data_IF_340384370129
#
_entry.id   IF_340384370129
#
_cell.length_a   1.000
_cell.length_b   1.000
_cell.length_c   1.000
_cell.angle_alpha   90.00
_cell.angle_beta   90.00
_cell.angle_gamma   90.00
#
_symmetry.space_group_name_H-M   'P 1'
#
loop_
_entity.id
_entity.type
_entity.pdbx_description
1 polymer ?
#
# COMPACT_ATOMS: atom_id res chain seq x y z
N UNK A 1 10.66 56.91 20.23
CA UNK A 1 9.93 56.14 21.31
C UNK A 1 9.11 55.12 19.83
N UNK A 2 9.51 54.12 19.74
CA UNK A 2 8.87 52.49 19.99
C UNK A 2 7.24 52.36 20.15
N UNK A 3 6.82 51.57 19.18
CA UNK A 3 7.41 50.68 18.18
C UNK A 3 5.98 49.97 17.53
N UNK A 4 6.32 49.37 16.47
CA UNK A 4 5.35 48.92 15.04
C UNK A 4 5.29 47.83 15.47
N UNK A 5 4.54 46.76 16.08
CA UNK A 5 4.71 45.30 16.44
C UNK A 5 2.96 44.99 16.09
N UNK A 6 2.84 43.95 15.56
CA UNK A 6 1.90 42.58 15.54
C UNK A 6 0.30 42.91 15.19
N UNK A 7 0.21 42.46 13.89
CA UNK A 7 -1.36 41.94 13.55
C UNK A 7 -1.23 40.41 14.13
N UNK A 8 -2.39 40.25 15.28
CA UNK A 8 -3.08 39.61 15.80
C UNK A 8 -4.56 39.26 16.14
N UNK A 9 -5.53 38.68 15.32
CA UNK A 9 -6.92 38.65 15.47
C UNK A 9 -6.85 37.70 16.42
N UNK A 10 -7.23 38.27 17.57
CA UNK A 10 -8.30 37.36 18.39
C UNK A 10 -10.06 37.73 18.53
N UNK A 11 -10.43 36.71 17.53
CA UNK A 11 -11.72 36.51 17.81
C UNK A 11 -12.74 35.39 18.36
N UNK A 12 -13.57 34.84 19.27
CA UNK A 12 -13.82 33.92 19.84
C UNK A 12 -14.30 32.96 18.81
N UNK A 13 -14.35 31.41 19.27
CA UNK A 13 -15.29 30.07 19.55
C UNK A 13 -16.77 30.26 20.27
N UNK A 14 -17.67 30.57 19.21
CA UNK A 14 -19.24 29.86 19.93
C UNK A 14 -20.09 29.96 18.51
N UNK A 15 -20.90 29.48 18.11
CA UNK A 15 -22.06 29.07 17.29
C UNK A 15 -21.74 28.34 16.12
N UNK A 16 -21.58 26.73 16.15
CA UNK A 16 -21.98 25.69 15.76
C UNK A 16 -23.41 25.24 15.96
N UNK A 17 -24.20 24.99 14.94
CA UNK A 17 -25.70 24.38 15.02
C UNK A 17 -26.71 25.37 15.27
N UNK A 18 -27.36 25.73 13.72
CA UNK A 18 -28.36 25.32 13.65
C UNK A 18 -29.10 25.88 12.26
N UNK A 19 -28.77 25.39 10.79
CA UNK A 19 -29.84 25.87 9.66
C UNK A 19 -30.00 24.21 9.32
N UNK A 20 -30.51 23.42 9.42
CA UNK A 20 -31.15 22.52 7.86
C UNK A 20 -32.26 21.92 8.60
N UNK A 21 -33.22 23.27 8.13
CA UNK A 21 -34.37 22.89 8.07
C UNK A 21 -35.08 23.83 7.02
N UNK A 22 -35.14 23.68 5.70
CA UNK A 22 -36.60 24.24 5.21
C UNK A 22 -35.93 24.35 3.37
N UNK A 23 -36.48 23.19 2.58
CA UNK A 23 -36.87 22.88 1.49
C UNK A 23 -37.62 21.63 0.96
N UNK A 24 -38.48 21.33 1.83
CA UNK A 24 -39.47 20.14 1.17
C UNK A 24 -40.60 21.03 0.06
N UNK A 25 -39.99 20.54 -1.14
CA UNK A 25 -40.94 20.98 -1.97
C UNK A 25 -40.82 20.05 -3.18
N UNK A 26 -42.30 19.47 -3.58
CA UNK A 26 -42.50 18.10 -4.35
C UNK A 26 -42.39 19.08 -6.07
N UNK A 27 -41.74 17.95 -6.78
CA UNK A 27 -42.67 18.21 -8.38
C UNK A 27 -42.16 16.27 -8.68
N UNK A 28 -42.79 15.62 -9.69
CA UNK A 28 -42.62 14.40 -10.33
C UNK A 28 -41.98 14.47 -11.38
N UNK A 29 -41.04 13.63 -11.81
CA UNK A 29 -41.28 12.77 -13.11
C UNK A 29 -39.56 12.44 -13.68
N UNK A 30 -40.21 10.96 -14.24
CA UNK A 30 -39.62 9.97 -14.84
C UNK A 30 -37.76 9.53 -14.34
N UNK A 31 -37.50 7.67 -14.65
CA UNK A 31 -37.21 7.02 -14.43
C UNK A 31 -35.71 7.28 -15.61
N UNK A 32 -34.55 7.38 -15.30
CA UNK A 32 -33.61 6.69 -16.02
C UNK A 32 -32.19 6.36 -14.97
N UNK A 33 -31.68 5.30 -14.64
CA UNK A 33 -30.62 4.19 -14.79
C UNK A 33 -29.61 5.31 -14.25
N UNK A 34 -28.85 4.65 -13.24
CA UNK A 34 -27.06 4.61 -12.88
C UNK A 34 -26.57 4.84 -11.96
N UNK A 35 -26.11 4.64 -11.45
CA UNK A 35 -25.05 4.90 -9.92
C UNK A 35 -24.84 5.51 -9.72
N UNK A 36 -25.20 6.35 -8.46
CA UNK A 36 -24.33 7.69 -7.68
C UNK A 36 -23.58 6.49 -6.71
N UNK A 37 -22.50 6.32 -7.41
CA UNK A 37 -21.06 5.66 -6.68
C UNK A 37 -20.44 7.21 -5.91
N UNK A 38 -20.65 6.76 -4.70
CA UNK A 38 -20.05 8.19 -3.70
C UNK A 38 -18.88 8.29 -4.05
N UNK A 39 -18.62 9.50 -5.08
CA UNK A 39 -17.23 10.09 -5.04
C UNK A 39 -17.45 11.18 -3.82
N UNK A 40 -16.54 10.67 -2.25
CA UNK A 40 -16.38 11.72 -1.30
C UNK A 40 -15.12 10.66 -0.69
N UNK A 41 -13.92 10.40 -1.64
CA UNK A 41 -12.85 10.25 -1.16
C UNK A 41 -12.22 11.60 -0.65
N UNK A 42 -12.41 11.24 0.60
CA UNK A 42 -11.32 12.29 1.35
C UNK A 42 -10.05 12.94 0.62
N UNK A 43 -9.90 13.94 0.34
CA UNK A 43 -8.95 14.66 0.37
C UNK A 43 -8.43 14.90 1.38
N UNK A 44 -7.82 14.19 2.27
CA UNK A 44 -6.84 14.16 3.00
C UNK A 44 -5.44 15.14 3.07
N UNK A 45 -5.41 15.63 3.16
CA UNK A 45 -4.01 17.13 2.48
C UNK A 45 -2.94 16.90 3.61
N UNK A 46 -3.04 15.56 4.30
CA UNK A 46 -2.13 15.11 5.13
C UNK A 46 -1.87 13.39 5.47
N UNK A 47 -1.15 13.29 4.07
CA UNK A 47 -0.92 11.82 4.46
C UNK A 47 0.49 12.07 4.97
N UNK A 48 0.77 10.82 6.62
CA UNK A 48 1.68 11.08 7.17
C UNK A 48 2.20 9.40 6.98
N UNK A 49 3.55 9.46 5.98
CA UNK A 49 4.03 8.27 6.11
C UNK A 49 4.97 7.83 7.26
N UNK A 50 4.74 6.60 8.11
CA UNK A 50 5.46 6.32 9.08
C UNK A 50 6.91 4.97 8.61
N UNK A 51 7.83 4.74 8.87
CA UNK A 51 8.62 3.97 9.46
C UNK A 51 8.69 2.91 10.04
N UNK A 52 8.64 1.85 9.78
CA UNK A 52 8.93 0.74 10.89
C UNK A 52 10.19 -0.33 10.42
N UNK A 53 11.16 -0.46 11.08
CA UNK A 53 12.02 -1.53 11.12
C UNK A 53 11.63 -2.67 10.67
N UNK A 54 12.46 -3.37 9.95
CA UNK A 54 12.06 -4.95 10.17
C UNK A 54 13.68 -5.93 9.99
N UNK A 55 13.69 -7.19 10.55
CA UNK A 55 14.47 -7.66 10.83
C UNK A 55 15.57 -7.91 10.39
N UNK A 56 15.46 -7.76 9.07
CA UNK A 56 16.08 -7.40 7.74
C UNK A 56 16.84 -5.75 7.78
N UNK A 57 18.11 -5.40 7.78
CA UNK A 57 18.68 -4.34 7.78
C UNK A 57 18.49 -3.90 6.54
N UNK A 58 18.52 -4.28 6.12
CA UNK A 58 18.38 -3.55 4.19
C UNK A 58 16.93 -3.38 3.79
N UNK A 59 15.87 -4.07 4.63
CA UNK A 59 14.49 -3.90 4.23
C UNK A 59 14.19 -2.97 5.04
N UNK A 60 13.41 -1.72 4.89
CA UNK A 60 12.11 -1.12 5.28
C UNK A 60 11.30 -0.58 5.00
N UNK A 61 9.77 -0.95 6.21
CA UNK A 61 8.44 -1.04 6.03
C UNK A 61 8.23 0.75 6.26
N UNK A 62 7.20 1.02 5.09
CA UNK A 62 6.66 2.42 4.51
C UNK A 62 5.11 2.09 5.11
N UNK A 63 4.54 2.90 6.01
CA UNK A 63 3.23 2.75 6.39
C UNK A 63 2.37 4.24 5.86
N UNK A 64 2.15 3.86 5.08
CA UNK A 64 1.16 5.14 4.37
C UNK A 64 -0.06 5.71 5.56
N UNK A 65 -0.65 4.87 6.27
CA UNK A 65 -1.57 5.34 7.18
C UNK A 65 -2.98 4.93 5.66
N UNK A 66 -3.00 4.27 4.59
CA UNK A 66 -3.76 4.28 3.99
C UNK A 66 -3.36 2.73 3.56
N UNK A 67 -4.49 2.22 2.72
CA UNK A 67 -4.83 1.05 2.33
C UNK A 67 -3.74 0.79 1.38
N UNK A 68 -3.16 -0.23 1.56
CA UNK A 68 -2.42 -0.58 -0.04
C UNK A 68 -2.90 -2.02 -0.93
N UNK A 69 -3.11 -2.65 -0.39
CA UNK A 69 -3.80 -3.90 -0.49
C UNK A 69 -5.00 -4.44 0.23
N UNK A 70 -5.76 -5.05 -0.56
CA UNK A 70 -7.20 -6.34 0.33
C UNK A 70 -6.48 -6.90 1.43
N UNK A 71 -6.94 -6.91 2.62
CA UNK A 71 -6.64 -7.39 3.71
C UNK A 71 -6.21 -9.01 3.38
N UNK A 72 -5.30 -9.69 3.73
CA UNK A 72 -4.66 -10.84 3.61
C UNK A 72 -3.99 -10.76 2.00
N UNK A 73 -3.86 -9.69 1.33
CA UNK A 73 -3.22 -9.94 0.07
C UNK A 73 -2.03 -9.43 0.25
N UNK A 74 -1.15 -10.05 -0.76
CA UNK A 74 0.25 -9.57 -0.77
C UNK A 74 1.13 -9.88 -2.17
N UNK A 75 2.20 -8.79 -3.01
CA UNK A 75 2.33 -9.14 -3.83
C UNK A 75 3.82 -8.64 -3.98
N UNK A 76 4.56 -9.54 -4.17
CA UNK A 76 6.57 -9.25 -4.16
C UNK A 76 6.54 -8.64 -5.56
N UNK A 77 7.40 -7.61 -5.72
CA UNK A 77 8.23 -7.06 -6.89
C UNK A 77 9.70 -7.41 -6.65
N UNK A 78 9.97 -8.46 -7.36
CA UNK A 78 11.84 -8.89 -6.68
C UNK A 78 12.82 -8.08 -8.03
N UNK A 79 11.90 -7.24 -8.89
CA UNK A 79 12.92 -6.34 -9.78
C UNK A 79 11.46 -5.53 -10.73
N UNK A 80 12.53 -4.74 -11.54
CA UNK A 80 11.71 -3.20 -12.03
C UNK A 80 10.47 -4.07 -13.26
N UNK A 81 11.30 -5.33 -13.66
CA UNK A 81 10.65 -5.74 -14.82
C UNK A 81 9.29 -6.19 -14.51
N UNK A 82 9.11 -7.04 -12.83
CA UNK A 82 7.96 -7.50 -12.49
C UNK A 82 6.70 -6.65 -12.25
N UNK A 83 7.22 -5.58 -11.91
CA UNK A 83 6.61 -3.90 -11.28
C UNK A 83 5.37 -3.52 -12.40
N UNK A 84 5.71 -4.52 -14.02
CA UNK A 84 4.43 -3.74 -14.84
C UNK A 84 3.15 -3.82 -14.37
N UNK A 85 2.74 -4.75 -13.61
CA UNK A 85 1.02 -4.82 -12.91
C UNK A 85 1.16 -3.51 -12.13
N UNK A 86 1.70 -2.76 -11.59
CA UNK A 86 1.86 -1.56 -10.24
C UNK A 86 2.47 -0.59 -10.78
N UNK A 87 1.54 0.62 -11.24
CA UNK A 87 1.95 2.04 -10.99
C UNK A 87 3.54 2.58 -9.42
N UNK A 88 2.81 2.31 -8.96
CA UNK A 88 3.63 2.54 -7.70
C UNK A 88 4.29 1.57 -7.78
N UNK A 89 4.75 0.57 -7.79
CA UNK A 89 6.09 -0.25 -7.54
C UNK A 89 7.01 0.68 -8.76
N UNK A 90 6.27 0.67 -10.26
CA UNK A 90 7.22 1.11 -11.18
C UNK A 90 8.00 2.47 -11.04
N UNK A 91 7.35 3.87 -10.33
CA UNK A 91 7.77 4.64 -9.35
C UNK A 91 9.04 4.79 -8.79
N UNK A 92 8.67 3.37 -7.69
CA UNK A 92 9.74 3.28 -6.89
C UNK A 92 10.81 2.60 -7.21
N UNK A 93 10.75 2.21 -8.02
CA UNK A 93 12.27 1.31 -8.63
C UNK A 93 12.77 2.24 -9.48
N UNK A 94 12.28 3.39 -10.36
CA UNK A 94 13.57 4.63 -10.57
C UNK A 94 14.20 5.33 -9.64
N UNK A 95 13.50 5.02 -7.91
CA UNK A 95 15.28 5.18 -7.21
C UNK A 95 16.02 4.38 -6.81
N UNK A 96 17.13 5.33 -6.95
CA UNK A 96 18.51 4.83 -7.15
C UNK A 96 18.74 3.97 -5.85
N UNK A 97 18.91 3.13 -5.90
CA UNK A 97 19.14 2.16 -4.45
C UNK A 97 18.12 1.13 -4.08
N UNK A 98 16.90 1.24 -5.38
CA UNK A 98 15.76 -0.10 -4.66
C UNK A 98 16.32 -1.20 -5.24
N UNK A 99 15.91 -2.10 -4.95
CA UNK A 99 16.05 -3.51 -5.44
C UNK A 99 15.40 -4.31 -5.79
N UNK A 100 14.09 -4.55 -4.22
CA UNK A 100 12.40 -5.08 -4.46
C UNK A 100 11.73 -4.19 -3.44
N UNK A 101 10.37 -4.19 -3.82
CA UNK A 101 9.16 -3.60 -3.40
C UNK A 101 8.35 -5.16 -3.29
N UNK A 102 7.69 -4.54 -2.11
CA UNK A 102 6.81 -5.64 -1.49
C UNK A 102 5.55 -5.22 -0.68
N UNK A 103 4.25 -5.38 -1.38
CA UNK A 103 3.20 -4.47 -0.84
C UNK A 103 2.61 -5.49 -0.15
N UNK A 104 2.15 -4.68 1.16
CA UNK A 104 1.25 -5.47 2.30
C UNK A 104 -0.09 -5.23 2.26
N UNK A 105 -0.78 -5.24 3.23
CA UNK A 105 -2.48 -4.61 3.01
C UNK A 105 -2.49 -3.52 3.27
N UNK A 106 -1.57 -2.41 4.38
CA UNK A 106 -1.58 -1.48 4.76
C UNK A 106 -0.07 -0.61 4.69
N UNK A 107 1.07 -1.43 4.25
CA UNK A 107 2.38 -0.96 3.93
C UNK A 107 3.25 -1.36 2.99
N UNK A 108 4.21 -0.84 2.75
CA UNK A 108 4.91 -1.48 1.55
C UNK A 108 6.43 -1.43 1.96
N UNK A 109 7.17 -2.49 1.79
CA UNK A 109 8.78 -2.50 2.41
C UNK A 109 9.55 -2.53 1.00
N UNK A 110 10.15 -1.54 1.32
CA UNK A 110 11.20 -1.28 0.03
C UNK A 110 12.54 -2.29 0.97
N UNK A 111 13.53 -2.51 -0.37
CA UNK A 111 14.56 -3.70 -0.03
C UNK A 111 15.91 -2.47 -0.74
N UNK A 112 17.13 -2.58 -0.21
CA UNK A 112 18.00 -2.06 -0.77
C UNK A 112 19.39 -2.88 -1.16
N UNK A 113 19.72 -2.30 -2.58
CA UNK A 113 20.67 -3.13 -3.38
C UNK A 113 21.80 -3.56 -2.50
N UNK A 114 22.39 -2.63 -2.30
CA UNK A 114 23.73 -3.04 -1.07
C UNK A 114 23.43 -2.05 0.00
N UNK A 115 24.88 -2.83 1.25
CA UNK A 115 24.59 -2.47 2.63
C UNK A 115 25.15 -0.66 2.69
N UNK A 116 25.85 -0.12 1.34
CA UNK A 116 26.62 0.70 1.82
C UNK A 116 25.33 1.72 1.33
N UNK A 117 24.21 1.85 0.43
CA UNK A 117 23.30 2.40 0.38
C UNK A 117 22.78 2.94 1.62
N UNK A 118 22.52 4.57 1.83
CA UNK A 118 22.15 4.81 3.00
C UNK A 118 20.97 5.12 3.03
N UNK A 119 19.98 4.82 3.78
CA UNK A 119 18.43 4.80 4.23
C UNK A 119 17.93 6.80 3.82
N UNK A 120 19.08 7.70 4.81
CA UNK A 120 19.05 8.60 4.79
C UNK A 120 18.60 9.83 3.07
N UNK A 121 19.24 8.97 2.50
CA UNK A 121 19.39 9.49 1.31
C UNK A 121 18.36 8.96 0.16
N UNK A 122 17.47 7.69 0.98
CA UNK A 122 16.32 7.35 -0.28
C UNK A 122 15.14 7.48 0.16
N UNK A 123 14.73 7.55 1.97
CA UNK A 123 13.94 8.21 2.43
C UNK A 123 13.07 9.47 1.43
N UNK A 124 13.70 10.32 1.59
CA UNK A 124 12.94 11.45 0.92
C UNK A 124 12.44 11.43 -0.61
N UNK A 125 12.96 10.75 -1.21
CA UNK A 125 12.20 10.31 -2.85
C UNK A 125 11.64 9.05 -2.59
N UNK A 126 11.78 8.26 -1.33
CA UNK A 126 11.11 7.27 -1.29
C UNK A 126 9.87 7.70 -1.04
N UNK A 127 9.55 9.03 -0.13
CA UNK A 127 7.99 9.94 0.45
C UNK A 127 7.62 10.86 -0.23
N UNK A 128 8.61 11.04 -1.16
CA UNK A 128 7.83 12.45 -2.08
C UNK A 128 7.06 11.10 -3.08
N UNK A 129 7.53 9.75 -3.78
CA UNK A 129 6.62 9.31 -4.88
C UNK A 129 5.92 8.93 -4.10
N UNK A 130 5.67 8.47 -2.95
CA UNK A 130 4.60 7.30 -2.09
C UNK A 130 3.43 8.58 -2.01
N UNK A 131 3.93 9.68 -1.72
CA UNK A 131 2.40 11.07 -1.44
C UNK A 131 2.25 11.37 -2.54
N UNK A 132 2.97 11.87 -4.15
CA UNK A 132 2.42 11.91 -5.31
C UNK A 132 1.59 10.90 -5.92
N UNK A 133 1.83 9.60 -5.58
CA UNK A 133 1.11 8.66 -6.01
C UNK A 133 0.03 8.70 -5.37
N UNK A 134 -0.13 8.54 -4.07
CA UNK A 134 -1.62 8.43 -3.58
C UNK A 134 -2.69 9.94 -3.90
N UNK A 135 -1.77 11.11 -4.07
CA UNK A 135 -2.39 12.69 -4.52
C UNK A 135 -2.89 12.21 -5.58
N UNK A 136 -2.45 11.69 -6.65
CA UNK A 136 -2.85 11.16 -8.25
C UNK A 136 -3.96 10.50 -8.28
N UNK A 137 -4.23 9.84 -7.23
CA UNK A 137 -5.62 8.85 -7.50
C UNK A 137 -5.46 7.56 -8.36
N UNK A 138 -4.32 7.48 -8.46
CA UNK A 138 -4.01 6.28 -9.81
C UNK A 138 -4.27 5.04 -8.99
N UNK A 139 -4.38 4.08 -9.70
CA UNK A 139 -4.57 2.91 -9.22
C UNK A 139 -3.55 1.96 -8.60
N UNK A 140 -3.39 1.57 -7.75
CA UNK A 140 -1.78 0.60 -7.09
C UNK A 140 -2.21 -0.72 -7.68
N UNK A 141 -2.89 -1.40 -8.36
CA UNK A 141 -2.83 -2.78 -9.66
C UNK A 141 -3.56 -1.95 -10.09
N UNK A 142 -2.99 -2.23 -11.76
CA UNK A 142 -4.15 -2.24 -13.07
C UNK A 142 -4.32 -3.63 -13.83
N UNK A 143 -3.69 -4.54 -13.20
CA UNK A 143 -3.49 -6.40 -13.48
C UNK A 143 -3.71 -7.38 -13.30
N UNK A 144 -3.27 -6.81 -11.52
CA UNK A 144 -1.86 -8.15 -10.79
C UNK A 144 -3.07 -8.94 -10.16
N UNK A 145 -3.43 -9.92 -10.13
CA UNK A 145 -3.88 -11.10 -9.28
C UNK A 145 -3.02 -11.18 -8.29
N UNK A 146 -3.88 -10.73 -6.86
CA UNK A 146 -2.58 -11.40 -5.75
C UNK A 146 -2.10 -12.77 -5.73
N UNK A 147 -1.07 -13.45 -4.70
CA UNK A 147 -0.57 -14.59 -4.79
C UNK A 147 -1.50 -15.78 -4.39
N UNK A 148 -2.26 -16.30 -5.65
CA UNK A 148 -2.59 -17.73 -4.95
C UNK A 148 -1.86 -19.10 -5.08
N UNK A 149 -0.81 -19.20 -4.87
CA UNK A 149 0.24 -20.03 -5.73
C UNK A 149 0.14 -21.55 -4.71
N UNK A 150 -0.61 -21.01 -3.42
CA UNK A 150 -0.62 -21.66 -1.85
C UNK A 150 -1.63 -22.30 -1.83
N UNK A 151 -3.05 -22.13 -2.91
CA UNK A 151 -4.21 -22.21 -2.96
C UNK A 151 -4.22 -24.00 -3.37
N UNK A 152 -4.85 -24.73 -2.07
CA UNK A 152 -5.05 -26.23 -1.99
C UNK A 152 -6.28 -26.17 -3.31
N UNK A 153 -6.03 -27.56 -4.03
CA UNK A 153 -6.94 -27.53 -5.03
C UNK A 153 -6.89 -29.45 -4.71
N UNK A 154 -8.09 -29.28 -5.05
CA UNK A 154 -8.41 -31.28 -5.06
C UNK A 154 -7.80 -32.25 -5.38
N UNK A 155 -7.05 -31.81 -6.67
CA UNK A 155 -6.12 -32.26 -7.65
C UNK A 155 -4.84 -32.41 -6.95
N UNK A 156 -4.12 -31.77 -5.48
CA UNK A 156 -3.16 -31.36 -5.76
C UNK A 156 -2.56 -33.02 -4.87
N UNK A 157 -1.31 -33.88 -5.16
CA UNK A 157 -0.85 -34.68 -3.87
C UNK A 157 -0.55 -34.08 -2.86
N UNK A 158 -1.25 -34.86 -1.44
CA UNK A 158 -1.19 -34.98 0.01
C UNK A 158 0.02 -34.10 0.00
N UNK A 159 1.19 -34.27 -0.10
CA UNK A 159 2.85 -34.15 0.10
C UNK A 159 2.55 -32.73 -0.13
N UNK A 160 2.28 -32.13 -1.60
CA UNK A 160 1.81 -30.87 -2.37
C UNK A 160 1.03 -29.83 -0.95
N UNK A 161 -0.12 -30.30 -0.83
CA UNK A 161 -1.36 -29.94 0.08
C UNK A 161 -0.19 -29.70 1.59
N UNK A 162 0.22 -30.44 2.14
CA UNK A 162 1.07 -30.08 3.01
C UNK A 162 2.10 -29.18 2.87
N UNK A 163 2.85 -29.39 1.96
CA UNK A 163 3.82 -28.08 1.63
C UNK A 163 3.10 -26.86 1.84
N UNK A 164 2.16 -26.62 0.89
CA UNK A 164 1.21 -25.58 1.08
C UNK A 164 0.81 -24.97 2.18
N UNK A 165 0.21 -25.94 2.77
CA UNK A 165 -0.23 -25.38 4.38
C UNK A 165 1.12 -24.69 5.19
N UNK A 166 1.97 -25.63 5.12
CA UNK A 166 3.45 -25.42 5.94
C UNK A 166 4.28 -23.82 5.47
N UNK A 167 4.05 -23.76 4.38
CA UNK A 167 4.72 -22.49 3.48
C UNK A 167 3.67 -21.44 3.80
N UNK A 168 2.03 -21.24 3.73
CA UNK A 168 1.32 -20.23 4.84
C UNK A 168 1.33 -19.85 5.52
N UNK A 169 1.28 -21.35 6.74
CA UNK A 169 1.31 -20.93 8.40
C UNK A 169 2.50 -20.81 9.01
N UNK A 170 3.72 -21.06 8.23
CA UNK A 170 4.82 -20.98 9.23
C UNK A 170 6.01 -20.21 8.48
N UNK A 171 5.87 -20.38 7.79
CA UNK A 171 7.07 -19.94 6.42
C UNK A 171 6.98 -18.53 6.01
N UNK A 172 5.49 -18.25 5.38
CA UNK A 172 5.39 -16.99 4.62
C UNK A 172 4.85 -15.49 5.72
N UNK A 173 4.99 -16.08 6.88
CA UNK A 173 4.56 -15.11 7.96
C UNK A 173 6.27 -14.52 8.34
N UNK A 174 7.22 -15.42 8.46
CA UNK A 174 8.41 -14.59 8.52
C UNK A 174 9.07 -14.35 7.44
N UNK A 175 8.80 -14.16 6.18
CA UNK A 175 9.55 -14.13 5.14
C UNK A 175 8.39 -12.46 5.05
N UNK A 176 7.35 -12.42 5.18
CA UNK A 176 6.89 -11.12 4.95
C UNK A 176 7.41 -10.50 6.23
N UNK A 177 7.41 -10.85 7.35
CA UNK A 177 8.24 -9.93 8.83
C UNK A 177 9.22 -9.36 8.10
N UNK A 178 10.37 -9.79 7.48
CA UNK A 178 11.43 -9.24 6.89
C UNK A 178 11.26 -8.41 5.36
N UNK A 179 10.05 -8.35 5.14
CA UNK A 179 9.22 -7.79 3.68
C UNK A 179 9.71 -8.27 2.70
N UNK A 180 9.82 -9.58 2.23
CA UNK A 180 9.63 -10.34 1.36
C UNK A 180 8.28 -11.14 1.07
N UNK A 181 8.46 -11.83 -0.06
CA UNK A 181 7.19 -13.24 -0.05
C UNK A 181 8.04 -14.29 -0.67
N UNK A 182 7.23 -15.72 -0.45
CA UNK A 182 7.50 -16.23 -1.29
C UNK A 182 6.55 -16.98 -2.29
N UNK A 183 7.47 -17.84 -3.41
CA UNK A 183 5.92 -18.14 -4.62
C UNK A 183 6.38 -19.49 -4.61
N UNK A 184 5.18 -20.37 -4.30
CA UNK A 184 5.69 -22.06 -4.71
C UNK A 184 5.54 -22.55 -6.17
N UNK A 185 6.25 -22.53 -6.73
CA UNK A 185 6.54 -23.01 -8.33
C UNK A 185 6.65 -24.09 -8.62
N UNK A 186 6.43 -25.34 -7.54
CA UNK A 186 6.35 -26.79 -7.71
C UNK A 186 7.06 -27.88 -6.73
N UNK A 187 6.90 -28.87 -6.61
CA UNK A 187 7.55 -30.43 -6.08
C UNK A 187 7.89 -31.26 -6.94
N UNK A 188 9.28 -31.48 -7.07
CA UNK A 188 9.80 -32.78 -8.09
C UNK A 188 10.76 -33.21 -7.00
N UNK A 189 10.64 -34.77 -7.13
CA UNK A 189 12.28 -35.41 -6.82
C UNK A 189 12.40 -35.20 -5.65
N UNK A 190 11.67 -34.62 -4.26
CA UNK A 190 11.61 -34.34 -2.74
C UNK A 190 11.86 -32.89 -2.66
N UNK A 191 12.26 -32.24 -3.84
CA UNK A 191 13.08 -30.38 -3.84
C UNK A 191 11.67 -29.72 -4.16
N UNK A 192 11.62 -28.90 -3.21
CA UNK A 192 10.11 -27.69 -3.44
C UNK A 192 11.22 -26.48 -4.19
N UNK A 193 10.47 -26.03 -4.68
CA UNK A 193 10.90 -25.08 -6.05
C UNK A 193 9.93 -23.73 -5.50
N UNK A 194 10.69 -22.82 -5.32
CA UNK A 194 10.05 -21.18 -4.57
C UNK A 194 11.06 -20.02 -5.55
#
# INVERSE_FOLDING_TARGET
MFASRLILRKLPIQAYETFTQACIGRSNNAVHKGAVFNILQSVSRNMFIQTQDTPNPNSLKFLPGTKVLDPGQTIDFPNGTEAFCSPLAKLLFRIEGVKSVFFGPDFITITKLDEDVDWKLMKPEIFATIMDFFASGLPILTDAKPSSDTQINEDDDETVQMIKELLDTRIRPTVQEDGGDIVFMGFEDGIVKL
#
